data_IF_947766420348
#
_entry.id   IF_947766420348
#
_cell.length_a   1.000
_cell.length_b   1.000
_cell.length_c   1.000
_cell.angle_alpha   90.00
_cell.angle_beta   90.00
_cell.angle_gamma   90.00
#
_symmetry.space_group_name_H-M   'P 1'
#
loop_
_entity.id
_entity.type
_entity.pdbx_description
1 polymer ?
#
# COMPACT_ATOMS: atom_id res chain seq x y z
N UNK A 1 -1.00 29.80 -19.84
CA UNK A 1 -1.21 30.52 -18.35
C UNK A 1 -0.69 28.75 -17.55
N UNK A 2 0.96 29.06 -16.91
CA UNK A 2 1.34 28.00 -16.11
C UNK A 2 0.87 27.79 -15.11
N UNK A 3 -0.09 26.85 -14.65
CA UNK A 3 0.08 26.60 -12.99
C UNK A 3 1.06 26.15 -12.57
N UNK A 4 1.75 26.91 -11.33
CA UNK A 4 3.14 26.77 -10.59
C UNK A 4 2.34 25.92 -9.71
N UNK A 5 2.74 24.43 -9.73
CA UNK A 5 2.60 23.96 -8.73
C UNK A 5 2.97 23.73 -7.46
N UNK A 6 2.62 24.60 -6.27
CA UNK A 6 3.82 24.76 -5.28
C UNK A 6 4.14 23.40 -4.37
N UNK A 7 5.51 23.41 -4.50
CA UNK A 7 6.16 22.38 -4.01
C UNK A 7 6.57 21.89 -3.01
N UNK A 8 5.61 21.22 -2.48
CA UNK A 8 5.82 21.12 -1.10
C UNK A 8 7.27 20.83 -0.03
N UNK A 9 7.57 21.92 0.62
CA UNK A 9 8.95 21.38 1.05
C UNK A 9 8.52 20.07 2.62
N UNK A 10 9.03 19.41 2.14
CA UNK A 10 9.47 18.39 3.30
C UNK A 10 10.50 17.78 3.32
N UNK A 11 11.66 18.65 3.70
CA UNK A 11 13.04 18.11 3.43
C UNK A 11 12.78 17.35 4.63
N UNK A 12 12.15 16.00 4.98
CA UNK A 12 12.62 15.18 5.92
C UNK A 12 14.23 14.16 5.63
N UNK A 13 14.78 13.94 6.58
CA UNK A 13 15.63 13.02 6.69
C UNK A 13 15.20 11.44 5.84
N UNK A 14 15.89 10.93 5.37
CA UNK A 14 15.29 9.46 4.42
C UNK A 14 15.26 8.77 5.07
N UNK A 15 16.14 8.57 6.39
CA UNK A 15 16.23 7.40 7.23
C UNK A 15 15.92 7.74 8.53
N UNK A 16 14.77 8.76 8.90
CA UNK A 16 13.74 9.01 10.50
C UNK A 16 12.60 7.85 10.57
N UNK A 17 12.80 7.33 11.89
CA UNK A 17 11.43 6.71 12.62
C UNK A 17 10.92 7.99 12.29
N UNK A 18 9.61 8.10 11.82
CA UNK A 18 8.62 9.16 11.70
C UNK A 18 8.52 9.93 12.87
N UNK A 19 8.82 10.24 13.80
CA UNK A 19 8.52 10.59 15.31
C UNK A 19 8.50 12.06 15.11
N UNK A 20 9.89 12.70 14.23
CA UNK A 20 10.34 13.48 14.38
C UNK A 20 9.66 15.11 13.64
N UNK A 21 8.75 14.93 12.68
CA UNK A 21 7.95 15.49 11.41
C UNK A 21 6.51 15.24 11.89
N UNK A 22 5.77 16.54 12.15
CA UNK A 22 4.52 17.17 12.44
C UNK A 22 3.83 16.47 11.24
N UNK A 23 3.67 15.82 10.25
CA UNK A 23 2.89 15.70 8.99
C UNK A 23 1.58 15.38 9.50
N UNK A 24 0.44 16.04 9.05
CA UNK A 24 -0.94 15.93 9.60
C UNK A 24 -1.55 14.90 9.30
N UNK A 25 -0.93 13.92 8.46
CA UNK A 25 -1.56 12.49 7.53
C UNK A 25 -0.14 11.71 7.25
N UNK A 26 -0.06 10.33 7.25
CA UNK A 26 0.93 9.37 7.34
C UNK A 26 -0.06 8.24 6.92
N UNK A 27 0.98 7.21 6.33
CA UNK A 27 0.69 5.99 5.31
C UNK A 27 1.14 4.92 6.42
N UNK A 28 -0.05 4.02 6.44
CA UNK A 28 -0.24 2.95 7.55
C UNK A 28 -0.63 1.49 6.51
N UNK A 29 -0.47 0.24 7.08
CA UNK A 29 -1.15 -1.11 6.40
C UNK A 29 -2.55 -1.12 7.58
N UNK A 30 -3.84 -1.10 7.06
CA UNK A 30 -4.68 -1.80 7.73
C UNK A 30 -4.48 -2.99 6.97
N UNK A 31 -4.49 -3.97 7.93
CA UNK A 31 -4.85 -5.34 7.86
C UNK A 31 -6.11 -6.10 7.75
N UNK A 32 -6.68 -6.98 6.82
CA UNK A 32 -7.74 -6.80 6.54
C UNK A 32 -8.28 -8.20 6.29
N UNK A 33 -9.55 -8.50 6.66
CA UNK A 33 -10.28 -10.37 5.96
C UNK A 33 -9.80 -10.68 4.65
N UNK A 34 -9.03 -11.60 4.65
CA UNK A 34 -9.08 -12.38 3.50
C UNK A 34 -10.33 -11.89 2.37
N UNK A 35 -10.28 -11.38 1.31
CA UNK A 35 -10.63 -10.83 -0.35
C UNK A 35 -11.84 -9.92 0.38
N UNK A 36 -11.28 -9.27 1.11
CA UNK A 36 -12.13 -8.08 1.51
C UNK A 36 -11.45 -7.17 1.36
N UNK A 37 -10.50 -6.67 0.56
CA UNK A 37 -9.21 -5.19 0.49
C UNK A 37 -10.50 -4.32 -0.60
N UNK A 38 -10.79 -4.86 -1.69
CA UNK A 38 -11.93 -4.46 -2.42
C UNK A 38 -13.14 -3.07 -1.41
N UNK A 39 -13.75 -4.04 -0.72
CA UNK A 39 -14.89 -3.67 0.35
C UNK A 39 -14.64 -2.21 1.21
N UNK A 40 -13.69 -3.32 1.87
CA UNK A 40 -12.45 -1.99 2.51
C UNK A 40 -12.55 -0.47 1.77
N UNK A 41 -11.80 -0.70 0.90
CA UNK A 41 -11.48 0.63 -0.40
C UNK A 41 -12.84 1.34 -0.58
N UNK A 42 -13.98 0.76 -0.83
CA UNK A 42 -15.08 1.30 -1.17
C UNK A 42 -15.70 1.65 -0.16
N UNK A 43 -15.41 1.23 0.86
CA UNK A 43 -15.37 2.02 2.49
C UNK A 43 -15.39 3.47 2.93
N UNK A 44 -13.92 3.15 2.95
CA UNK A 44 -12.88 4.45 3.07
C UNK A 44 -12.84 5.41 2.30
N UNK A 45 -13.17 5.20 0.91
CA UNK A 45 -13.33 5.62 0.17
C UNK A 45 -14.68 6.92 0.20
N UNK A 46 -15.78 6.20 0.52
CA UNK A 46 -17.13 6.67 0.94
C UNK A 46 -17.06 7.82 2.32
N UNK A 47 -15.87 7.74 3.04
CA UNK A 47 -15.83 8.18 4.33
C UNK A 47 -14.61 9.66 3.67
N UNK A 48 -14.68 9.33 3.02
CA UNK A 48 -13.27 10.27 2.21
C UNK A 48 -11.81 9.96 2.76
N UNK A 49 -11.72 9.16 3.76
CA UNK A 49 -10.23 8.38 4.00
C UNK A 49 -9.40 8.30 2.50
N UNK A 50 -8.29 9.04 2.38
CA UNK A 50 -7.59 8.44 1.23
C UNK A 50 -6.73 6.71 1.36
N UNK A 51 -7.11 6.24 0.58
CA UNK A 51 -6.51 4.72 0.25
C UNK A 51 -5.70 4.12 -1.03
N UNK A 52 -5.08 3.30 -0.63
CA UNK A 52 -4.89 2.52 -2.21
C UNK A 52 -4.61 0.71 -1.41
N UNK A 53 -4.93 -0.08 -2.17
CA UNK A 53 -5.02 -1.37 -2.82
C UNK A 53 -4.29 -2.02 -3.98
N UNK A 54 -3.25 -2.62 -4.06
CA UNK A 54 -2.32 -2.79 -4.84
C UNK A 54 -3.12 -4.27 -5.61
N UNK A 55 -3.70 -3.36 -6.60
CA UNK A 55 -4.39 -4.57 -7.38
C UNK A 55 -3.82 -4.53 -9.18
N UNK A 56 -3.49 -5.77 -9.74
CA UNK A 56 -2.80 -5.76 -10.95
C UNK A 56 -3.83 -6.62 -11.79
N UNK A 57 -3.15 -6.41 -13.20
CA UNK A 57 -3.96 -7.44 -14.15
C UNK A 57 -3.56 -8.66 -14.69
N UNK A 58 -4.34 -9.85 -14.31
CA UNK A 58 -3.13 -11.00 -14.86
C UNK A 58 -4.15 -12.04 -15.60
N UNK A 59 -3.60 -12.69 -16.69
CA UNK A 59 -4.15 -14.02 -17.75
C UNK A 59 -4.39 -14.67 -17.03
N UNK A 60 -5.52 -15.51 -16.11
CA UNK A 60 -5.71 -16.71 -16.09
C UNK A 60 -5.84 -17.68 -17.47
N UNK A 61 -5.20 -18.67 -17.15
CA UNK A 61 -5.63 -18.97 -18.39
C UNK A 61 -6.56 -20.77 -17.80
N UNK A 62 -7.31 -21.13 -17.81
CA UNK A 62 -8.51 -22.01 -17.87
C UNK A 62 -8.23 -23.08 -18.96
N UNK A 63 -8.68 -24.20 -18.74
CA UNK A 63 -8.56 -25.53 -19.73
C UNK A 63 -9.56 -24.71 -21.19
N UNK A 64 -10.34 -23.98 -21.16
CA UNK A 64 -11.51 -24.17 -22.05
C UNK A 64 -11.01 -22.20 -21.95
N UNK A 65 -10.63 -21.32 -21.46
CA UNK A 65 -10.40 -19.63 -21.79
C UNK A 65 -9.61 -19.20 -21.31
N UNK A 66 -8.96 -18.19 -21.83
CA UNK A 66 -8.20 -17.31 -21.55
C UNK A 66 -9.11 -15.70 -21.33
N UNK A 67 -8.44 -15.36 -19.79
CA UNK A 67 -9.94 -14.12 -19.37
C UNK A 67 -8.27 -13.30 -18.27
N UNK A 68 -8.70 -12.12 -18.69
CA UNK A 68 -8.21 -10.95 -18.06
C UNK A 68 -8.98 -10.45 -16.37
N UNK A 69 -8.07 -11.18 -15.39
CA UNK A 69 -8.62 -10.76 -14.21
C UNK A 69 -7.89 -9.75 -13.12
N UNK A 70 -8.78 -8.73 -12.54
CA UNK A 70 -7.91 -8.32 -11.30
C UNK A 70 -7.57 -9.08 -9.71
N UNK A 71 -6.23 -9.28 -9.70
CA UNK A 71 -5.75 -10.10 -8.38
C UNK A 71 -5.26 -8.66 -7.90
N UNK A 72 -4.88 -9.14 -6.19
CA UNK A 72 -4.11 -8.72 -5.15
C UNK A 72 -3.27 -9.23 -4.54
N UNK A 73 -1.88 -7.97 -4.84
CA UNK A 73 -0.94 -8.41 -5.10
C UNK A 73 -0.48 -8.72 -3.80
N UNK A 74 -0.73 -8.00 -3.04
CA UNK A 74 -0.88 -7.95 -1.22
C UNK A 74 -1.83 -8.12 -0.72
N UNK A 75 -2.37 -9.78 -0.69
CA UNK A 75 -3.46 -9.81 0.46
C UNK A 75 -3.44 -9.11 1.51
N UNK A 76 -4.90 -9.28 1.94
CA UNK A 76 -5.32 -8.80 3.03
C UNK A 76 -4.37 -7.64 3.69
N UNK A 77 -4.02 -6.33 2.87
CA UNK A 77 -3.44 -5.71 3.18
C UNK A 77 -4.15 -4.63 2.08
N UNK A 78 -4.60 -3.01 3.10
CA UNK A 78 -4.93 -1.74 2.49
C UNK A 78 -3.95 -1.28 2.79
N UNK A 79 -3.74 -0.38 2.25
CA UNK A 79 -2.53 1.33 2.88
C UNK A 79 -3.42 2.41 2.46
N UNK A 80 -3.61 3.10 3.78
CA UNK A 80 -4.34 4.05 4.49
C UNK A 80 -3.65 5.14 4.65
N UNK A 81 -4.03 6.62 3.74
CA UNK A 81 -3.11 7.38 4.56
C UNK A 81 -4.36 8.20 5.36
N UNK A 82 -3.93 8.71 6.60
CA UNK A 82 -4.60 9.20 7.95
C UNK A 82 -4.40 9.92 8.45
N UNK A 83 -4.89 10.85 9.30
CA UNK A 83 -4.44 11.53 10.69
C UNK A 83 -5.09 10.52 11.88
N UNK A 84 -4.60 10.81 13.29
CA UNK A 84 -4.63 9.95 14.21
C UNK A 84 -6.28 10.01 14.66
N UNK A 85 -7.25 10.92 14.09
CA UNK A 85 -8.49 10.38 14.57
C UNK A 85 -9.13 9.37 12.75
N UNK A 86 -8.74 9.73 11.76
CA UNK A 86 -8.96 8.76 10.25
C UNK A 86 -8.90 7.43 10.87
N UNK A 87 -7.13 7.43 11.88
CA UNK A 87 -6.84 5.83 11.90
C UNK A 87 -7.67 5.13 12.86
N UNK A 88 -8.64 5.92 13.55
CA UNK A 88 -9.46 5.30 14.53
C UNK A 88 -10.87 4.97 13.62
N UNK A 89 -10.94 5.68 13.08
CA UNK A 89 -12.30 5.35 12.37
C UNK A 89 -12.03 4.26 10.96
N UNK A 90 -10.96 3.74 10.85
CA UNK A 90 -10.73 2.93 9.98
C UNK A 90 -10.86 1.70 11.12
N UNK A 91 -10.35 1.51 11.88
CA UNK A 91 -10.40 0.65 12.95
C UNK A 91 -12.19 0.09 13.16
N UNK A 92 -12.95 0.86 13.06
CA UNK A 92 -14.50 0.92 13.29
C UNK A 92 -14.90 -0.25 12.04
N UNK A 93 -14.52 -0.21 11.46
CA UNK A 93 -14.88 -1.15 10.26
C UNK A 93 -14.86 -2.82 10.35
N UNK A 94 -15.13 -3.26 10.67
CA UNK A 94 -15.61 -4.50 11.49
C UNK A 94 -14.56 -5.56 10.81
N UNK A 95 -14.32 -5.51 9.39
CA UNK A 95 -13.36 -6.48 8.07
C UNK A 95 -12.00 -5.75 8.54
N UNK A 96 -11.70 -4.98 8.91
CA UNK A 96 -10.52 -4.77 9.31
C UNK A 96 -10.07 -4.56 10.95
N UNK A 97 -8.99 -5.69 11.07
CA UNK A 97 -8.36 -6.30 12.32
C UNK A 97 -7.52 -5.60 12.85
N UNK A 98 -6.73 -4.93 12.48
CA UNK A 98 -5.46 -3.74 13.07
C UNK A 98 -5.03 -3.34 12.05
N UNK A 99 -3.60 -2.41 12.81
CA UNK A 99 -2.86 -2.05 11.72
C UNK A 99 -1.39 -2.78 12.26
N UNK A 100 -0.79 -2.81 10.72
CA UNK A 100 0.79 -3.64 10.98
C UNK A 100 1.81 -2.74 11.89
N UNK A 101 2.39 -3.45 12.36
CA UNK A 101 3.06 -3.17 13.47
C UNK A 101 4.92 -3.63 13.02
N UNK A 102 5.67 -3.13 13.64
CA UNK A 102 7.15 -3.53 13.21
C UNK A 102 7.28 -4.85 14.60
N UNK A 103 8.44 -5.98 14.02
CA UNK A 103 8.66 -6.49 15.11
C UNK A 103 9.31 -5.78 16.65
N UNK A 104 8.73 -5.53 17.53
CA UNK A 104 9.55 -5.89 18.56
C UNK A 104 8.63 -3.55 19.38
N UNK A 105 7.99 -3.65 18.30
CA UNK A 105 7.02 -1.92 18.33
C UNK A 105 5.77 -2.62 18.74
N UNK A 106 5.25 -1.13 19.24
CA UNK A 106 3.65 -1.46 20.13
C UNK A 106 3.01 0.11 19.04
N UNK A 107 3.99 0.39 18.11
CA UNK A 107 2.71 1.51 17.18
C UNK A 107 2.76 0.67 16.40
N UNK A 108 1.76 1.71 15.29
CA UNK A 108 1.51 0.97 13.72
C UNK A 108 3.05 1.40 13.02
N UNK A 109 3.05 1.09 11.98
CA UNK A 109 4.23 1.12 11.09
C UNK A 109 4.09 2.36 10.27
N UNK A 110 4.98 3.15 9.87
CA UNK A 110 4.52 4.35 9.04
C UNK A 110 5.66 4.06 8.11
N UNK A 111 5.01 4.28 6.62
CA UNK A 111 5.23 4.33 5.73
C UNK A 111 5.41 5.62 5.65
N UNK A 112 6.56 5.98 4.66
CA UNK A 112 7.25 7.18 3.83
C UNK A 112 6.73 7.69 3.05
N UNK A 113 6.20 8.53 2.53
CA UNK A 113 4.81 9.34 1.22
C UNK A 113 6.16 8.69 0.05
N UNK A 114 7.58 8.91 0.14
CA UNK A 114 8.61 8.54 -0.81
C UNK A 114 8.51 7.30 -1.52
N UNK A 115 7.90 6.32 -0.90
CA UNK A 115 8.40 4.65 -0.70
C UNK A 115 6.63 4.23 -1.77
N UNK A 116 5.79 5.16 -0.61
CA UNK A 116 4.03 4.77 -1.21
C UNK A 116 4.61 5.25 -2.50
N UNK A 117 4.74 6.74 -2.91
CA UNK A 117 4.80 6.94 -4.19
C UNK A 117 5.77 5.88 -5.35
N UNK A 118 6.61 5.65 -4.75
CA UNK A 118 7.57 4.45 -5.93
C UNK A 118 6.81 3.67 -5.79
N UNK A 119 6.67 2.92 -4.68
CA UNK A 119 5.38 1.49 -4.74
C UNK A 119 4.17 1.31 -5.89
N UNK A 120 3.46 3.14 -5.76
CA UNK A 120 2.32 3.31 -6.99
C UNK A 120 2.30 3.13 -7.88
N UNK A 121 4.00 3.86 -8.45
CA UNK A 121 4.19 4.03 -9.57
C UNK A 121 4.92 2.86 -10.34
N UNK A 122 5.71 2.23 -9.25
CA UNK A 122 6.01 0.43 -10.31
C UNK A 122 4.57 -0.15 -10.14
N UNK A 123 3.78 0.05 -9.51
CA UNK A 123 2.56 -0.71 -10.00
C UNK A 123 2.10 -0.40 -11.07
N UNK A 124 1.80 0.71 -11.44
CA UNK A 124 0.95 1.64 -12.37
C UNK A 124 1.83 1.71 -13.32
N UNK A 125 3.28 1.40 -13.67
CA UNK A 125 3.92 1.44 -15.17
C UNK A 125 4.79 0.47 -15.25
N UNK A 126 4.59 -1.31 -14.74
CA UNK A 126 4.82 -2.12 -14.88
C UNK A 126 4.45 -3.21 -16.15
N UNK A 127 4.67 -3.19 -17.16
CA UNK A 127 4.40 -3.61 -18.30
C UNK A 127 4.04 -5.30 -17.88
N UNK A 128 4.74 -5.74 -17.18
CA UNK A 128 4.17 -7.16 -16.58
C UNK A 128 3.86 -6.78 -15.60
N UNK A 129 3.22 -8.31 -15.17
CA UNK A 129 2.72 -8.76 -13.54
C UNK A 129 3.78 -8.97 -12.73
N UNK A 130 3.38 -8.32 -11.31
CA UNK A 130 4.75 -8.17 -10.30
C UNK A 130 4.42 -9.23 -9.71
N UNK A 131 5.43 -10.41 -9.54
CA UNK A 131 5.51 -11.24 -8.64
C UNK A 131 6.19 -11.38 -7.13
N UNK A 132 5.66 -11.87 -6.23
CA UNK A 132 6.19 -12.04 -4.60
C UNK A 132 7.10 -13.03 -4.70
N UNK A 133 8.18 -13.25 -4.79
CA UNK A 133 9.24 -14.00 -4.81
C UNK A 133 9.82 -14.51 -3.42
N UNK A 134 9.29 -15.42 -2.29
CA UNK A 134 10.35 -15.89 -1.43
C UNK A 134 11.24 -16.51 -1.55
N UNK A 135 11.53 -17.53 -2.73
CA UNK A 135 12.50 -18.10 -2.73
C UNK A 135 13.76 -17.94 -2.05
N UNK A 136 14.82 -18.37 -1.73
CA UNK A 136 16.09 -17.50 -1.11
C UNK A 136 16.90 -18.13 -2.26
N UNK A 137 17.38 -16.42 -2.62
CA UNK A 137 18.31 -16.40 -3.23
C UNK A 137 20.27 -17.24 -2.28
N UNK A 138 20.42 -17.76 -4.28
CA UNK A 138 21.81 -18.66 -3.44
C UNK A 138 22.98 -17.26 -4.14
N UNK A 139 24.18 -17.58 -3.39
CA UNK A 139 24.87 -17.16 -3.93
C UNK A 139 25.88 -17.41 -4.92
N UNK A 140 25.76 -16.22 -6.40
CA UNK A 140 26.28 -16.82 -7.47
C UNK A 140 24.92 -16.89 -8.40
N UNK A 141 23.64 -16.69 -7.55
CA UNK A 141 22.15 -16.54 -8.45
C UNK A 141 22.36 -15.65 -9.48
N UNK A 142 22.09 -15.86 -10.58
CA UNK A 142 21.97 -14.62 -11.12
C UNK A 142 20.42 -13.95 -11.30
N UNK A 143 20.43 -12.32 -11.24
CA UNK A 143 18.83 -12.08 -11.19
C UNK A 143 18.88 -10.86 -12.26
N UNK A 144 17.82 -10.58 -12.45
CA UNK A 144 17.54 -9.57 -13.60
C UNK A 144 17.02 -8.17 -12.64
N UNK A 145 17.34 -7.23 -13.19
CA UNK A 145 16.37 -6.25 -12.31
C UNK A 145 15.73 -5.01 -13.40
#
# INVERSE_FOLDING_TARGET
MILTKEKSLNAGPIYGTGEGVAHSKRWYVALVRMHHEKKVSEYLNKVGIENFVPVQKEIHQWSDRRKLVESVLLPMMVFVHADPKERMEVLNFTTVSRYMVMRGESSPAVIPDDQMARFRFMLDYSDETVCMNSSPLARGEKVQV
#
